data_IF_340126968482
#
_entry.id   IF_340126968482
#
_cell.length_a   1.000
_cell.length_b   1.000
_cell.length_c   1.000
_cell.angle_alpha   90.00
_cell.angle_beta   90.00
_cell.angle_gamma   90.00
#
_symmetry.space_group_name_H-M   'P 1'
#
loop_
_entity.id
_entity.type
_entity.pdbx_description
1 polymer ?
#
# COMPACT_ATOMS: atom_id res chain seq x y z
N UNK A 1 -10.25 0.96 -44.45
CA UNK A 1 -11.85 0.55 -43.70
C UNK A 1 -11.34 2.02 -42.64
N UNK A 2 -12.30 2.79 -42.11
CA UNK A 2 -11.72 3.54 -41.25
C UNK A 2 -11.97 3.16 -39.74
N UNK A 3 -10.78 3.25 -39.26
CA UNK A 3 -9.78 2.46 -37.77
C UNK A 3 -10.71 3.34 -36.71
N UNK A 4 -12.27 3.86 -36.61
CA UNK A 4 -12.97 4.24 -35.50
C UNK A 4 -13.39 3.24 -34.63
N UNK A 5 -12.61 3.24 -33.45
CA UNK A 5 -13.27 2.33 -32.18
C UNK A 5 -14.48 3.03 -31.81
N UNK A 6 -15.53 2.38 -31.85
CA UNK A 6 -16.70 2.30 -31.86
C UNK A 6 -17.04 3.49 -30.16
N UNK A 7 -17.80 4.27 -29.60
CA UNK A 7 -18.13 4.85 -28.61
C UNK A 7 -18.14 4.03 -27.54
N UNK A 8 -18.58 2.96 -27.77
CA UNK A 8 -19.15 2.38 -26.47
C UNK A 8 -17.91 1.50 -25.90
N UNK A 9 -17.03 0.81 -26.90
CA UNK A 9 -15.50 0.27 -27.05
C UNK A 9 -14.92 1.37 -26.31
N UNK A 10 -14.75 2.97 -26.72
CA UNK A 10 -14.19 3.82 -26.09
C UNK A 10 -14.65 3.88 -24.50
N UNK A 11 -15.84 4.13 -24.43
CA UNK A 11 -16.14 4.15 -22.73
C UNK A 11 -15.82 2.66 -22.19
N UNK A 12 -15.52 1.96 -22.38
CA UNK A 12 -14.83 0.76 -21.79
C UNK A 12 -13.56 0.61 -21.37
N UNK A 13 -12.71 0.97 -22.74
CA UNK A 13 -11.37 1.38 -22.47
C UNK A 13 -11.20 2.53 -21.01
N UNK A 14 -11.91 3.53 -21.44
CA UNK A 14 -11.60 4.88 -20.11
C UNK A 14 -12.18 4.38 -19.09
N UNK A 15 -13.04 3.28 -18.74
CA UNK A 15 -13.55 2.66 -17.58
C UNK A 15 -12.11 2.29 -16.90
N UNK A 16 -11.96 0.84 -17.60
CA UNK A 16 -10.57 0.37 -17.31
C UNK A 16 -9.38 0.94 -16.82
N UNK A 17 -9.17 2.29 -17.78
CA UNK A 17 -7.76 2.91 -17.77
C UNK A 17 -7.96 3.89 -16.30
N UNK A 18 -9.14 4.08 -15.63
CA UNK A 18 -9.20 4.57 -14.63
C UNK A 18 -9.58 4.26 -13.42
N UNK A 19 -9.94 2.46 -13.64
CA UNK A 19 -10.03 1.73 -12.54
C UNK A 19 -8.60 1.34 -12.42
N UNK A 20 -7.72 1.03 -13.61
CA UNK A 20 -5.92 0.41 -12.86
C UNK A 20 -5.37 1.87 -12.27
N UNK A 21 -5.91 3.75 -12.58
CA UNK A 21 -4.93 4.81 -11.98
C UNK A 21 -5.87 4.41 -10.69
N UNK A 22 -6.90 4.04 -10.14
CA UNK A 22 -7.48 3.80 -8.60
C UNK A 22 -6.83 2.83 -7.97
N UNK A 23 -6.37 1.62 -8.92
CA UNK A 23 -5.57 0.49 -7.94
C UNK A 23 -4.40 1.14 -7.76
N UNK A 24 -3.77 1.58 -8.63
CA UNK A 24 -2.58 2.17 -8.38
C UNK A 24 -2.26 3.15 -7.43
N UNK A 25 -2.95 4.10 -7.10
CA UNK A 25 -2.86 5.11 -6.25
C UNK A 25 -3.36 4.45 -5.20
N UNK A 26 -4.35 3.03 -4.66
CA UNK A 26 -4.43 2.75 -3.38
C UNK A 26 -3.21 2.05 -3.18
N UNK A 27 -2.29 0.97 -3.81
CA UNK A 27 -0.88 0.40 -3.70
C UNK A 27 -0.41 1.76 -3.14
N UNK A 28 0.30 2.47 -3.99
CA UNK A 28 0.54 3.68 -3.23
C UNK A 28 0.95 4.11 -2.23
N UNK A 29 -0.65 5.04 -1.83
CA UNK A 29 -1.04 5.47 -0.35
C UNK A 29 -0.83 3.88 0.72
N UNK A 30 -1.17 3.00 0.33
CA UNK A 30 -0.91 1.68 1.16
C UNK A 30 0.51 1.77 1.15
N UNK A 31 1.44 1.38 0.54
CA UNK A 31 2.94 1.71 0.46
C UNK A 31 3.18 2.65 1.63
N UNK A 32 2.84 4.12 1.44
CA UNK A 32 3.32 4.83 1.88
C UNK A 32 3.02 5.10 3.48
N UNK A 33 1.80 4.48 3.88
CA UNK A 33 1.40 4.47 5.40
C UNK A 33 2.07 2.87 5.92
N UNK A 34 2.58 2.02 5.43
CA UNK A 34 3.90 0.98 5.64
C UNK A 34 4.93 1.74 6.19
N UNK A 35 5.32 2.31 5.09
CA UNK A 35 6.53 2.88 5.14
C UNK A 35 6.47 4.53 6.51
N UNK A 36 5.87 5.08 6.59
CA UNK A 36 5.92 6.28 7.48
C UNK A 36 5.41 5.54 8.99
N UNK A 37 4.57 3.89 8.83
CA UNK A 37 4.78 2.92 10.46
C UNK A 37 6.10 2.79 10.71
N UNK A 38 6.46 2.33 9.83
CA UNK A 38 7.98 1.36 9.84
C UNK A 38 9.02 2.58 10.23
N UNK A 39 9.04 3.99 9.79
CA UNK A 39 9.83 5.02 10.26
C UNK A 39 9.54 5.49 11.10
N UNK A 40 8.16 5.75 12.34
CA UNK A 40 7.71 6.04 13.37
C UNK A 40 8.32 4.81 14.14
N UNK A 41 8.70 3.52 13.80
CA UNK A 41 8.67 2.58 14.77
C UNK A 41 10.06 2.84 15.41
N UNK A 42 11.01 3.14 13.97
CA UNK A 42 12.51 3.05 14.13
C UNK A 42 12.79 4.31 14.90
N UNK A 43 11.82 5.23 14.62
CA UNK A 43 12.03 6.34 15.56
C UNK A 43 12.40 6.61 16.88
N UNK A 44 11.33 5.96 17.02
CA UNK A 44 10.59 5.81 18.74
C UNK A 44 12.03 4.75 19.56
N UNK A 45 12.11 3.74 18.61
CA UNK A 45 13.48 2.77 19.29
C UNK A 45 14.43 3.43 19.85
N UNK A 46 14.73 4.79 18.43
CA UNK A 46 15.84 5.42 18.94
C UNK A 46 15.61 6.11 20.06
N UNK A 47 14.27 6.53 20.10
CA UNK A 47 14.44 7.66 21.59
C UNK A 47 14.28 6.64 22.88
N UNK A 48 13.50 5.41 22.95
CA UNK A 48 14.00 4.45 23.86
C UNK A 48 15.75 4.14 24.04
N UNK A 49 16.41 4.01 23.17
CA UNK A 49 17.94 3.63 23.23
C UNK A 49 18.59 5.41 23.80
N UNK A 50 18.08 5.91 23.39
CA UNK A 50 18.45 7.68 24.18
C UNK A 50 18.01 7.41 25.44
N UNK A 51 16.83 7.53 25.78
CA UNK A 51 16.50 7.53 27.24
C UNK A 51 17.27 6.95 27.98
N UNK A 52 17.09 5.62 27.39
CA UNK A 52 17.89 4.42 28.30
C UNK A 52 19.66 4.61 28.72
N UNK A 53 20.23 5.34 27.47
CA UNK A 53 21.56 5.82 27.70
C UNK A 53 21.99 7.23 28.61
N UNK A 54 20.58 8.21 28.74
CA UNK A 54 21.15 9.19 28.92
C UNK A 54 20.46 9.85 30.51
N UNK A 55 19.08 9.47 30.38
CA UNK A 55 18.28 9.51 31.46
C UNK A 55 18.84 9.54 33.16
N UNK A 56 19.12 10.38 33.55
CA UNK A 56 19.83 9.81 35.05
C UNK A 56 18.65 10.03 35.81
N UNK A 57 17.52 9.76 36.15
CA UNK A 57 16.74 10.08 36.89
C UNK A 57 15.91 8.42 36.72
N UNK A 58 16.24 7.78 37.60
CA UNK A 58 15.43 6.37 37.24
C UNK A 58 13.82 6.44 37.31
N UNK A 59 13.14 7.42 37.86
CA UNK A 59 11.98 7.11 37.95
C UNK A 59 11.20 7.64 36.63
N UNK A 60 11.95 8.78 36.06
CA UNK A 60 11.86 9.37 35.18
C UNK A 60 12.07 8.52 33.77
N UNK A 61 13.17 8.11 34.10
CA UNK A 61 13.66 7.17 32.55
C UNK A 61 12.35 5.94 32.35
N UNK A 62 11.85 5.27 33.55
CA UNK A 62 11.36 3.77 33.63
C UNK A 62 9.82 4.40 32.73
N UNK A 63 9.51 5.87 33.59
CA UNK A 63 8.04 6.35 33.07
C UNK A 63 7.96 6.45 31.85
N UNK A 64 9.16 7.10 30.99
CA UNK A 64 9.36 7.89 29.56
C UNK A 64 9.94 6.40 28.81
N UNK A 65 10.63 5.86 29.25
CA UNK A 65 10.66 3.79 28.43
C UNK A 65 9.13 3.14 28.40
N UNK A 66 8.44 3.50 29.49
CA UNK A 66 6.90 2.75 29.35
C UNK A 66 5.58 3.80 28.16
N UNK A 67 5.79 4.67 28.05
CA UNK A 67 5.27 5.52 27.44
C UNK A 67 5.78 5.00 25.85
N UNK A 68 7.07 5.51 25.55
CA UNK A 68 7.93 5.00 24.05
C UNK A 68 7.19 3.52 24.09
N UNK A 69 7.33 2.54 24.95
CA UNK A 69 7.25 1.08 24.40
C UNK A 69 5.42 0.83 24.21
N UNK A 70 5.13 2.17 24.53
CA UNK A 70 3.68 1.83 24.28
C UNK A 70 3.25 1.81 22.64
N UNK A 71 3.50 2.92 22.77
CA UNK A 71 3.51 3.93 21.12
C UNK A 71 3.86 2.69 20.56
N UNK A 72 5.32 2.33 20.36
CA UNK A 72 5.71 1.25 19.19
C UNK A 72 5.23 -0.08 19.31
N UNK A 73 4.25 -0.60 20.65
CA UNK A 73 3.70 -2.03 20.62
C UNK A 73 2.30 -1.23 19.68
N UNK A 74 1.70 0.17 19.95
CA UNK A 74 0.40 -0.19 18.91
C UNK A 74 0.89 0.08 17.92
N UNK A 75 2.23 1.09 16.92
CA UNK A 75 2.16 1.23 15.81
C UNK A 75 2.51 -0.31 15.44
N UNK A 76 3.03 -1.08 16.01
CA UNK A 76 3.70 -2.28 15.57
C UNK A 76 2.10 -3.50 15.21
N UNK A 77 0.84 -3.30 16.41
CA UNK A 77 -0.53 -3.61 15.74
C UNK A 77 -0.66 -2.67 14.95
N UNK A 78 -0.65 -1.84 14.49
CA UNK A 78 -1.25 -1.19 13.37
C UNK A 78 -0.39 -2.06 11.85
N UNK A 79 0.75 -1.83 12.20
CA UNK A 79 1.68 -2.39 11.22
C UNK A 79 1.05 -3.99 10.05
N UNK A 80 0.21 -4.67 10.91
CA UNK A 80 0.26 -5.61 10.08
C UNK A 80 -1.02 -5.75 9.64
N UNK A 81 -1.88 -4.90 9.98
CA UNK A 81 -3.22 -3.93 9.21
C UNK A 81 -2.68 -3.48 7.64
N UNK A 82 -1.97 -2.49 7.72
CA UNK A 82 -1.46 -1.72 6.99
C UNK A 82 -0.58 -2.74 5.67
N UNK A 83 -0.14 -3.85 5.99
CA UNK A 83 1.06 -4.78 5.00
C UNK A 83 -0.16 -5.42 4.99
N UNK A 84 -1.32 -5.62 5.47
CA UNK A 84 -2.32 -6.57 4.82
C UNK A 84 -3.19 -6.42 3.75
N UNK A 85 -3.04 -4.17 4.06
CA UNK A 85 -3.85 -3.80 3.36
C UNK A 85 -3.08 -3.60 2.06
N UNK A 86 -2.00 -3.44 2.17
CA UNK A 86 -0.89 -3.16 1.00
C UNK A 86 -0.69 -4.40 -0.13
N UNK A 87 -0.74 -5.92 0.78
CA UNK A 87 -1.08 -7.04 0.47
C UNK A 87 -2.30 -6.70 -0.52
N UNK A 88 -3.16 -6.78 -0.33
CA UNK A 88 -5.19 -6.89 -0.75
C UNK A 88 -4.67 -5.57 -2.41
N UNK A 89 -4.10 -4.17 -2.05
CA UNK A 89 -4.47 -3.50 -2.93
C UNK A 89 -3.61 -4.09 -4.29
N UNK A 90 -2.56 -4.90 -3.57
CA UNK A 90 -1.18 -5.16 -4.62
C UNK A 90 -2.09 -6.13 -5.86
N UNK A 91 -2.20 -7.11 -5.25
CA UNK A 91 -3.17 -8.26 -5.67
C UNK A 91 -4.43 -7.93 -6.83
N UNK A 92 -5.25 -6.89 -5.81
CA UNK A 92 -6.21 -6.27 -6.56
C UNK A 92 -5.58 -5.91 -8.34
N UNK A 93 -4.48 -5.26 -7.91
CA UNK A 93 -4.02 -4.86 -9.26
C UNK A 93 -2.95 -5.77 -10.44
N UNK A 94 -3.14 -6.72 -9.99
CA UNK A 94 -2.61 -7.78 -10.64
C UNK A 94 -3.56 -8.60 -10.97
N UNK A 95 -4.63 -8.70 -10.61
CA UNK A 95 -5.36 -9.71 -11.12
C UNK A 95 -6.30 -8.83 -12.07
N UNK A 96 -6.49 -7.08 -12.04
CA UNK A 96 -7.16 -6.39 -12.85
C UNK A 96 -6.02 -6.27 -14.03
N UNK A 97 -4.39 -6.71 -14.20
CA UNK A 97 -3.79 -6.47 -15.47
C UNK A 97 -3.94 -7.69 -15.55
N UNK A 98 -3.81 -9.41 -15.04
CA UNK A 98 -4.22 -10.00 -15.80
C UNK A 98 -5.50 -10.47 -16.41
N UNK A 99 -6.87 -10.19 -15.56
CA UNK A 99 -8.31 -10.31 -16.65
C UNK A 99 -8.18 -9.18 -17.83
N UNK A 100 -6.83 -7.79 -17.15
CA UNK A 100 -7.14 -6.98 -19.23
C UNK A 100 -6.41 -7.48 -19.87
N UNK A 101 -5.03 -8.68 -19.59
CA UNK A 101 -4.53 -8.93 -20.94
C UNK A 101 -5.11 -10.69 -21.54
N UNK A 102 -5.69 -10.96 -20.36
CA UNK A 102 -6.31 -12.62 -21.26
C UNK A 102 -7.61 -11.98 -22.16
N UNK A 103 -8.56 -10.82 -21.44
CA UNK A 103 -9.09 -9.84 -22.67
C UNK A 103 -8.69 -9.99 -23.78
N UNK A 104 -7.53 -9.21 -23.44
CA UNK A 104 -6.68 -8.71 -25.12
C UNK A 104 -6.46 -9.83 -25.91
N UNK A 105 -5.72 -11.02 -25.72
CA UNK A 105 -5.50 -12.12 -26.14
C UNK A 105 -6.31 -12.94 -26.60
N UNK A 106 -8.00 -13.41 -26.50
CA UNK A 106 -8.69 -14.02 -26.59
C UNK A 106 -9.47 -12.93 -27.76
N UNK A 107 -9.71 -11.44 -27.86
CA UNK A 107 -9.94 -10.73 -29.35
C UNK A 107 -8.68 -10.78 -29.97
N UNK A 108 -7.80 -11.18 -30.03
CA UNK A 108 -7.02 -10.91 -31.06
C UNK A 108 -6.84 -12.53 -31.40
N UNK A 109 -7.26 -14.04 -31.05
CA UNK A 109 -7.95 -14.71 -30.96
C UNK A 109 -8.59 -14.74 -32.28
N UNK A 110 -10.06 -14.38 -31.77
CA UNK A 110 -11.14 -14.05 -32.32
C UNK A 110 -11.41 -13.37 -33.60
N UNK A 111 -10.74 -12.25 -33.64
CA UNK A 111 -10.20 -11.59 -35.15
C UNK A 111 -9.48 -12.28 -36.13
N UNK A 112 -8.55 -13.01 -35.91
CA UNK A 112 -7.95 -13.89 -36.48
C UNK A 112 -8.64 -15.06 -37.50
N UNK A 113 -10.02 -15.44 -36.81
CA UNK A 113 -11.27 -16.57 -37.93
C UNK A 113 -11.62 -15.99 -38.61
#
# INVERSE_FOLDING_TARGET
MSGKVPPERMAELRRGSKLRQRLQMEVEEATQSVQLTEDNIRHHYHQLSYIQAYEADPVRRHHDMAYWQSNINQLQSQMTMLQHRLAVAVQDLRDFEEATAEISQRAAREGKS
#
